data_IF_554597906162
#
_entry.id   IF_554597906162
#
_cell.length_a   1.000
_cell.length_b   1.000
_cell.length_c   1.000
_cell.angle_alpha   90.00
_cell.angle_beta   90.00
_cell.angle_gamma   90.00
#
_symmetry.space_group_name_H-M   'P 1'
#
loop_
_entity.id
_entity.type
_entity.pdbx_description
1 polymer ?
#
# COMPACT_ATOMS: atom_id res chain seq x y z
N UNK A 1 -40.31 70.18 -5.59
CA UNK A 1 -40.57 68.81 -4.94
C UNK A 1 -39.92 68.13 -4.57
N UNK A 2 -40.13 68.50 -2.81
CA UNK A 2 -38.93 68.33 -2.15
C UNK A 2 -39.15 66.60 -1.66
N UNK A 3 -37.96 66.04 -2.21
CA UNK A 3 -38.36 64.61 -1.14
C UNK A 3 -37.62 64.28 -0.21
N UNK A 4 -38.38 64.96 0.41
CA UNK A 4 -38.28 64.88 1.91
C UNK A 4 -38.15 63.66 3.24
N UNK A 5 -38.47 62.56 2.30
CA UNK A 5 -38.16 61.36 3.14
C UNK A 5 -37.69 60.27 2.06
N UNK A 6 -36.39 60.34 1.44
CA UNK A 6 -35.53 58.81 1.28
C UNK A 6 -35.92 57.99 2.71
N UNK A 7 -36.01 56.86 2.62
CA UNK A 7 -35.89 55.88 3.90
C UNK A 7 -34.36 55.86 4.48
N UNK A 8 -34.37 56.24 5.50
CA UNK A 8 -32.83 56.07 6.30
C UNK A 8 -33.34 54.71 6.50
N UNK A 9 -32.51 53.48 6.11
CA UNK A 9 -32.37 52.29 6.93
C UNK A 9 -32.09 52.38 8.39
N UNK A 10 -33.16 51.84 9.44
CA UNK A 10 -32.91 52.17 10.41
C UNK A 10 -32.01 51.17 11.17
N UNK A 11 -31.37 51.35 12.29
CA UNK A 11 -30.14 50.54 12.54
C UNK A 11 -30.10 48.86 12.57
N UNK A 12 -31.46 48.45 12.58
CA UNK A 12 -31.38 46.77 12.60
C UNK A 12 -31.41 46.71 11.26
N UNK A 13 -31.26 47.34 10.23
CA UNK A 13 -31.64 46.75 8.67
C UNK A 13 -29.89 46.89 8.26
N UNK A 14 -29.28 48.03 8.88
CA UNK A 14 -27.56 47.76 8.62
C UNK A 14 -27.01 47.01 9.04
N UNK A 15 -27.40 46.52 10.65
CA UNK A 15 -27.04 45.14 10.96
C UNK A 15 -27.24 43.65 10.65
N UNK A 16 -28.73 43.84 10.37
CA UNK A 16 -28.95 42.93 9.00
C UNK A 16 -28.15 42.43 7.88
N UNK A 17 -28.08 43.84 7.11
CA UNK A 17 -27.31 43.63 6.39
C UNK A 17 -25.68 43.34 6.61
N UNK A 18 -25.26 43.77 7.78
CA UNK A 18 -23.67 43.64 8.25
C UNK A 18 -23.76 42.42 8.21
N UNK A 19 -24.57 41.41 8.76
CA UNK A 19 -24.78 39.94 9.73
C UNK A 19 -24.91 39.36 8.55
N UNK A 20 -25.37 39.61 7.36
CA UNK A 20 -25.64 39.15 6.54
C UNK A 20 -24.52 38.42 5.62
N UNK A 21 -23.87 39.90 5.06
CA UNK A 21 -22.56 39.66 4.40
C UNK A 21 -21.39 39.04 5.43
N UNK A 22 -20.70 39.09 6.92
CA UNK A 22 -20.28 38.24 7.29
C UNK A 22 -20.79 37.03 6.91
N UNK A 23 -21.33 36.49 7.30
CA UNK A 23 -22.26 35.30 7.13
C UNK A 23 -21.90 34.44 5.38
N UNK A 24 -21.98 35.36 4.56
CA UNK A 24 -21.55 35.05 2.94
C UNK A 24 -20.16 34.82 3.02
N UNK A 25 -19.54 35.51 3.60
CA UNK A 25 -17.86 35.09 3.51
C UNK A 25 -17.42 33.85 4.24
N UNK A 26 -18.09 34.24 5.75
CA UNK A 26 -17.79 32.58 6.75
C UNK A 26 -18.24 31.43 6.17
N UNK A 27 -19.40 31.62 5.39
CA UNK A 27 -19.63 30.28 4.37
C UNK A 27 -18.79 30.26 3.30
N UNK A 28 -18.42 31.07 2.43
CA UNK A 28 -17.56 31.30 1.37
C UNK A 28 -16.17 30.77 1.73
N UNK A 29 -15.73 30.78 3.26
CA UNK A 29 -14.14 30.37 3.94
C UNK A 29 -14.23 28.75 4.05
N UNK A 30 -15.87 28.52 4.59
CA UNK A 30 -15.90 27.14 4.83
C UNK A 30 -16.20 25.74 3.46
N UNK A 31 -16.80 26.90 2.90
CA UNK A 31 -16.74 26.04 1.73
C UNK A 31 -14.93 25.69 0.29
N UNK A 32 -14.18 26.74 0.79
CA UNK A 32 -13.21 26.62 0.40
C UNK A 32 -12.11 25.92 1.31
N UNK A 33 -12.38 25.36 2.44
CA UNK A 33 -11.86 24.75 3.17
C UNK A 33 -12.14 23.39 3.15
N UNK A 34 -13.27 23.02 2.56
CA UNK A 34 -13.76 21.70 2.16
C UNK A 34 -13.33 21.09 1.03
N UNK A 35 -13.32 21.85 0.09
CA UNK A 35 -12.28 21.85 -0.95
C UNK A 35 -11.20 21.21 -0.95
N UNK A 36 -10.31 22.47 0.10
CA UNK A 36 -9.07 22.09 0.42
C UNK A 36 -9.20 20.63 0.95
N UNK A 37 -9.55 20.37 1.84
CA UNK A 37 -9.73 19.02 2.41
C UNK A 37 -10.25 17.81 1.30
N UNK A 38 -10.99 17.97 0.16
CA UNK A 38 -11.38 17.28 -0.38
C UNK A 38 -9.77 17.29 -1.66
N UNK A 39 -9.71 18.06 -1.78
CA UNK A 39 -8.01 17.72 -2.43
C UNK A 39 -7.21 16.90 -2.28
N UNK A 40 -6.76 17.41 -0.89
CA UNK A 40 -5.95 16.66 0.15
C UNK A 40 -6.10 15.02 0.76
N UNK A 41 -7.28 14.95 0.93
CA UNK A 41 -8.06 13.17 0.77
C UNK A 41 -7.76 12.54 -0.56
N UNK A 42 -8.08 13.09 -1.88
CA UNK A 42 -7.45 12.78 -2.95
C UNK A 42 -6.00 12.60 -3.39
N UNK A 43 -5.26 13.45 -2.81
CA UNK A 43 -3.76 13.16 -2.96
C UNK A 43 -3.25 12.15 -1.84
N UNK A 44 -3.99 12.25 -0.42
CA UNK A 44 -3.10 11.05 0.51
C UNK A 44 -3.70 9.53 -0.62
N UNK A 45 -5.12 9.34 -0.88
CA UNK A 45 -5.29 8.69 -1.53
C UNK A 45 -4.69 8.04 -2.73
N UNK A 46 -3.86 8.73 -3.34
CA UNK A 46 -3.03 8.78 -4.60
C UNK A 46 -1.59 7.84 -3.94
N UNK A 47 -1.43 8.41 -2.58
CA UNK A 47 -0.04 8.28 -2.21
C UNK A 47 -0.08 6.64 -1.70
N UNK A 48 -1.37 6.57 -1.25
CA UNK A 48 -1.78 4.85 -0.53
C UNK A 48 -1.84 3.93 -1.67
N UNK A 49 -2.62 4.03 -2.81
CA UNK A 49 -2.21 3.78 -3.87
C UNK A 49 -0.88 3.14 -4.89
N UNK A 50 -0.05 4.31 -4.41
CA UNK A 50 1.18 3.94 -4.74
C UNK A 50 2.07 3.09 -4.26
N UNK A 51 2.13 3.26 -2.41
CA UNK A 51 2.50 2.43 -1.62
C UNK A 51 2.15 1.02 -1.92
N UNK A 52 1.04 0.58 -1.65
CA UNK A 52 0.23 -0.87 -2.37
C UNK A 52 0.98 -1.33 -3.19
N UNK A 53 1.04 -0.51 -4.84
CA UNK A 53 1.29 -0.80 -5.76
C UNK A 53 3.00 -1.18 -5.55
N UNK A 54 4.10 -0.09 -4.79
CA UNK A 54 5.84 -0.64 -4.52
C UNK A 54 5.66 -1.75 -4.04
N UNK A 55 4.72 -1.85 -2.45
CA UNK A 55 4.83 -2.78 -1.59
C UNK A 55 4.75 -4.54 -2.45
N UNK A 56 3.59 -4.38 -3.54
CA UNK A 56 2.96 -5.51 -4.40
C UNK A 56 4.31 -5.90 -5.37
N UNK A 57 5.04 -4.81 -5.76
CA UNK A 57 6.19 -5.19 -6.62
C UNK A 57 7.15 -5.46 -5.70
N UNK A 58 8.09 -5.18 -4.65
CA UNK A 58 8.82 -5.38 -3.83
C UNK A 58 8.55 -6.99 -3.41
N UNK A 59 7.26 -7.24 -2.77
CA UNK A 59 6.82 -8.86 -2.58
C UNK A 59 7.22 -9.83 -3.79
N UNK A 60 7.06 -9.42 -5.13
CA UNK A 60 7.52 -10.29 -6.20
C UNK A 60 9.28 -10.10 -6.42
N UNK A 61 9.75 -8.96 -6.15
CA UNK A 61 10.95 -9.24 -6.12
C UNK A 61 11.77 -10.61 -5.33
N UNK A 62 11.09 -9.92 -4.02
CA UNK A 62 11.59 -11.05 -2.79
C UNK A 62 11.39 -12.61 -3.31
N UNK A 63 10.30 -13.23 -3.73
CA UNK A 63 9.80 -14.39 -4.82
C UNK A 63 11.12 -14.88 -5.08
N UNK A 64 11.33 -14.45 -6.37
CA UNK A 64 12.15 -14.03 -7.10
C UNK A 64 13.54 -14.40 -6.69
N UNK A 65 13.57 -13.23 -5.90
CA UNK A 65 15.63 -13.81 -4.99
C UNK A 65 15.44 -14.76 -4.34
N UNK A 66 14.26 -14.94 -3.24
CA UNK A 66 13.92 -16.74 -2.87
C UNK A 66 14.54 -17.75 -3.82
N UNK A 67 13.72 -17.70 -5.05
CA UNK A 67 14.20 -18.85 -6.12
C UNK A 67 15.22 -18.84 -6.28
N UNK A 68 15.75 -17.87 -6.81
CA UNK A 68 17.26 -17.77 -7.19
C UNK A 68 18.27 -18.02 -6.13
N UNK A 69 17.56 -18.31 -4.97
CA UNK A 69 19.08 -18.26 -3.46
C UNK A 69 18.54 -20.17 -3.46
N UNK A 70 17.20 -20.31 -3.86
CA UNK A 70 17.13 -21.86 -3.60
C UNK A 70 18.09 -22.81 -4.95
N UNK A 71 18.10 -22.32 -5.68
CA UNK A 71 18.29 -23.12 -6.76
C UNK A 71 20.17 -22.66 -6.92
N UNK A 72 21.01 -21.46 -6.18
CA UNK A 72 22.31 -21.25 -6.11
C UNK A 72 22.67 -21.83 -5.08
N UNK A 73 22.24 -22.18 -3.78
CA UNK A 73 22.46 -22.47 -2.49
C UNK A 73 22.52 -23.78 -2.74
N UNK A 74 23.38 -24.31 -2.95
CA UNK A 74 23.28 -25.68 -2.70
C UNK A 74 22.77 -26.58 -1.57
N UNK A 75 21.59 -27.50 -1.55
CA UNK A 75 21.30 -27.79 -0.25
C UNK A 75 22.42 -28.27 0.29
N UNK A 76 22.86 -27.52 1.24
CA UNK A 76 23.18 -28.31 2.08
C UNK A 76 23.46 -29.60 2.59
N UNK A 77 23.31 -30.89 1.91
CA UNK A 77 22.93 -31.90 2.31
C UNK A 77 23.33 -32.17 3.44
N UNK A 78 21.81 -32.56 4.51
CA UNK A 78 22.03 -32.59 5.59
C UNK A 78 22.73 -33.96 6.24
N UNK A 79 24.13 -33.27 6.99
CA UNK A 79 24.68 -34.71 6.98
C UNK A 79 24.57 -36.11 7.24
N UNK A 80 23.31 -36.28 7.43
CA UNK A 80 21.94 -37.45 8.10
C UNK A 80 21.92 -37.66 6.71
N UNK A 81 21.77 -37.16 4.81
CA UNK A 81 21.17 -37.50 4.00
C UNK A 81 22.60 -38.56 3.24
N UNK A 82 23.71 -38.06 3.46
CA UNK A 82 25.01 -38.62 2.70
C UNK A 82 25.07 -40.33 4.04
N UNK A 83 24.91 -39.72 5.68
CA UNK A 83 25.19 -41.00 5.99
C UNK A 83 23.88 -41.98 6.08
N UNK A 84 22.37 -41.70 5.58
CA UNK A 84 21.52 -42.74 5.21
C UNK A 84 21.78 -43.21 3.75
N UNK A 85 22.85 -42.58 2.97
CA UNK A 85 22.87 -43.27 1.61
C UNK A 85 24.10 -44.28 1.87
N UNK A 86 24.31 -44.38 2.56
CA UNK A 86 25.96 -45.04 3.59
C UNK A 86 25.09 -46.33 3.97
N UNK A 87 23.85 -46.11 4.60
CA UNK A 87 23.31 -47.45 5.56
C UNK A 87 21.75 -48.20 4.86
N UNK A 88 22.09 -47.66 3.31
CA UNK A 88 21.32 -48.30 2.57
C UNK A 88 22.32 -49.48 2.15
N UNK A 89 22.29 -50.75 2.59
CA UNK A 89 23.01 -52.01 2.03
C UNK A 89 22.89 -52.28 0.40
N UNK A 90 23.89 -52.17 -0.28
CA UNK A 90 23.95 -51.45 -2.21
C UNK A 90 23.64 -53.64 -2.18
N UNK A 91 21.96 -53.73 -2.37
CA UNK A 91 21.71 -55.13 -2.55
C UNK A 91 22.37 -55.92 -4.05
N UNK A 92 22.33 -54.67 -4.92
CA UNK A 92 22.70 -55.15 -6.72
C UNK A 92 23.99 -55.37 -6.72
N UNK A 93 24.63 -55.51 -5.39
CA UNK A 93 26.07 -56.48 -5.54
C UNK A 93 26.53 -57.76 -5.44
N UNK A 94 25.36 -58.71 -4.98
CA UNK A 94 24.83 -59.93 -5.01
C UNK A 94 24.43 -61.01 -6.01
N UNK A 95 24.31 -60.21 -7.48
CA UNK A 95 24.06 -61.08 -8.19
C UNK A 95 24.55 -61.46 -9.76
N UNK A 96 26.23 -61.12 -9.26
CA UNK A 96 27.64 -61.30 -9.79
C UNK A 96 28.58 -62.52 -9.17
N UNK A 97 28.37 -62.50 -8.15
CA UNK A 97 29.49 -63.53 -6.80
C UNK A 97 29.83 -64.60 -7.78
N UNK A 98 28.07 -65.86 -7.94
CA UNK A 98 28.13 -66.77 -8.08
C UNK A 98 28.30 -67.17 -9.72
N UNK A 99 28.91 -66.52 -10.53
CA UNK A 99 29.04 -67.32 -11.66
C UNK A 99 30.28 -67.48 -12.04
N UNK A 100 31.47 -67.19 -10.81
CA UNK A 100 33.01 -67.17 -10.53
C UNK A 100 33.55 -68.76 -10.39
N UNK A 101 32.82 -69.38 -9.52
CA UNK A 101 33.16 -71.02 -9.19
C UNK A 101 32.58 -72.10 -9.65
N UNK A 102 32.13 -72.38 -11.06
CA UNK A 102 32.56 -73.24 -11.52
C UNK A 102 33.54 -73.37 -12.96
#
# INVERSE_FOLDING_TARGET
>A
MLHLFSPVPNGAQQRNETVQRSMIVARDIVDSCLESCATLKRFVSDVVLRIEADEASLRAKRRVIEGILQEVTPIAAPPDLVELLRTIPNIEDEEHKDEANE
#
